data_IF_545662250924
#
_entry.id   IF_545662250924
#
_cell.length_a   1.000
_cell.length_b   1.000
_cell.length_c   1.000
_cell.angle_alpha   90.00
_cell.angle_beta   90.00
_cell.angle_gamma   90.00
#
_symmetry.space_group_name_H-M   'P 1'
#
loop_
_entity.id
_entity.type
_entity.pdbx_description
1 polymer ?
#
# COMPACT_ATOMS: atom_id res chain seq x y z
N UNK A 1 -6.40 -26.64 13.28
CA UNK A 1 -6.19 -26.76 12.01
C UNK A 1 -5.58 -24.69 11.85
N UNK A 2 -4.01 -24.37 12.12
CA UNK A 2 -4.11 -23.03 12.28
C UNK A 2 -5.13 -22.25 11.20
N UNK A 3 -5.54 -21.48 10.99
CA UNK A 3 -6.81 -20.74 9.63
C UNK A 3 -5.71 -19.47 9.67
N UNK A 4 -4.56 -19.11 9.75
CA UNK A 4 -3.79 -18.14 9.77
C UNK A 4 -2.43 -18.86 8.55
N UNK A 5 -2.65 -19.84 8.22
CA UNK A 5 -1.43 -20.11 6.66
C UNK A 5 -1.96 -19.49 6.08
N UNK A 6 -2.14 -18.19 4.91
CA UNK A 6 -1.69 -17.76 3.83
C UNK A 6 -0.75 -18.34 3.02
N UNK A 7 -0.99 -18.65 2.07
CA UNK A 7 -0.68 -19.76 1.30
C UNK A 7 1.15 -18.27 0.15
N UNK A 8 1.93 -18.90 0.29
CA UNK A 8 3.15 -17.75 -0.33
C UNK A 8 2.32 -17.18 -1.61
N UNK A 9 2.67 -15.85 -1.93
CA UNK A 9 2.14 -15.32 -2.88
C UNK A 9 1.97 -15.52 -4.53
N UNK A 10 4.08 -16.39 -4.44
CA UNK A 10 4.58 -16.95 -5.25
C UNK A 10 3.84 -18.07 -5.84
N UNK A 11 2.96 -18.87 -4.77
CA UNK A 11 2.44 -20.23 -5.14
C UNK A 11 0.76 -19.71 -6.03
N UNK A 12 0.14 -18.73 -5.35
CA UNK A 12 -0.39 -18.17 -6.02
C UNK A 12 -0.80 -18.14 -7.36
N UNK A 13 0.21 -16.93 -7.47
CA UNK A 13 0.47 -16.93 -8.84
C UNK A 13 1.11 -18.31 -9.84
N UNK A 14 1.69 -18.92 -9.43
CA UNK A 14 1.97 -20.01 -9.95
C UNK A 14 0.82 -21.01 -10.25
N UNK A 15 -0.34 -20.99 -9.63
CA UNK A 15 -1.67 -21.19 -9.46
C UNK A 15 -2.19 -20.84 -10.40
N UNK A 16 -2.68 -19.67 -10.26
CA UNK A 16 -3.51 -18.67 -11.52
C UNK A 16 -2.68 -18.81 -12.90
N UNK A 17 -1.11 -18.83 -12.86
CA UNK A 17 -0.61 -18.96 -14.31
C UNK A 17 -1.01 -20.10 -14.88
N UNK A 18 -0.87 -21.32 -14.57
CA UNK A 18 -1.56 -22.60 -14.99
C UNK A 18 -2.87 -22.96 -15.37
N UNK A 19 -4.03 -21.93 -15.24
CA UNK A 19 -5.04 -21.75 -15.52
C UNK A 19 -4.89 -20.52 -16.66
N UNK A 20 -4.34 -19.97 -16.56
CA UNK A 20 -3.92 -18.53 -17.99
C UNK A 20 -4.90 -17.79 -16.71
N UNK A 21 -4.96 -17.89 -15.79
CA UNK A 21 -5.49 -16.29 -15.18
C UNK A 21 -4.15 -15.33 -14.33
N UNK A 22 -4.44 -13.84 -14.60
CA UNK A 22 -3.61 -12.94 -14.35
C UNK A 22 -4.23 -12.83 -12.83
N UNK A 23 -2.86 -12.49 -12.32
CA UNK A 23 -2.81 -11.92 -10.86
C UNK A 23 -2.85 -10.40 -10.45
N UNK A 24 -3.75 -9.68 -10.24
CA UNK A 24 -3.54 -8.97 -9.62
C UNK A 24 -3.38 -8.36 -7.99
N UNK A 25 -2.50 -7.89 -7.99
CA UNK A 25 -2.05 -8.13 -6.24
C UNK A 25 -2.20 -6.02 -5.70
N UNK A 26 -2.69 -6.34 -4.69
CA UNK A 26 -3.30 -5.15 -3.74
C UNK A 26 -2.03 -5.24 -2.36
N UNK A 27 -0.77 -4.38 -2.81
CA UNK A 27 0.19 -3.95 -1.76
C UNK A 27 0.25 -2.74 -1.08
N UNK A 28 -1.19 -1.60 -1.20
CA UNK A 28 -1.36 -0.36 -0.62
C UNK A 28 -0.59 -0.41 0.80
N UNK A 29 -0.68 -1.53 1.77
CA UNK A 29 0.03 -1.49 2.79
C UNK A 29 1.18 -2.48 3.18
N UNK A 30 2.05 -2.89 1.84
CA UNK A 30 3.04 -3.53 2.04
C UNK A 30 4.53 -2.97 2.21
N UNK A 31 4.44 -1.40 2.32
CA UNK A 31 5.72 -0.64 2.44
C UNK A 31 5.89 -0.11 4.21
N UNK A 32 6.83 0.13 4.73
CA UNK A 32 7.96 -0.19 4.06
C UNK A 32 8.21 -1.89 4.20
N UNK A 33 9.42 -2.41 3.70
CA UNK A 33 10.77 -1.68 3.65
C UNK A 33 10.67 -1.78 1.72
N UNK A 34 11.43 -0.52 1.34
CA UNK A 34 11.55 -0.40 -0.07
C UNK A 34 11.93 -1.41 -0.86
N UNK A 35 12.49 -2.49 -0.41
CA UNK A 35 12.75 -3.68 -1.31
C UNK A 35 11.67 -4.54 -1.55
N UNK A 36 10.31 -4.08 -1.10
CA UNK A 36 9.35 -5.28 -1.47
C UNK A 36 8.80 -3.92 -2.56
N UNK A 37 8.91 -2.90 -3.06
CA UNK A 37 8.34 -2.53 -4.17
C UNK A 37 9.15 -3.66 -5.67
N UNK A 38 10.44 -4.35 -5.01
CA UNK A 38 11.27 -5.39 -6.42
C UNK A 38 10.69 -6.86 -5.74
N UNK A 39 10.60 -7.23 -4.28
CA UNK A 39 10.11 -8.24 -3.95
C UNK A 39 9.37 -8.73 -4.77
N UNK A 40 7.95 -7.99 -4.63
CA UNK A 40 6.83 -8.17 -5.31
C UNK A 40 6.66 -8.49 -6.99
N UNK A 41 7.14 -7.80 -7.35
CA UNK A 41 7.38 -8.15 -9.03
C UNK A 41 8.29 -9.55 -8.99
N UNK A 42 9.54 -9.94 -8.18
CA UNK A 42 9.80 -11.11 -8.55
C UNK A 42 8.51 -12.40 -8.51
N UNK A 43 7.59 -12.25 -7.71
CA UNK A 43 6.73 -13.39 -7.48
C UNK A 43 6.20 -13.38 -8.72
N UNK A 44 6.68 -12.81 -10.15
CA UNK A 44 5.64 -12.63 -11.02
C UNK A 44 4.16 -12.38 -11.41
N UNK A 45 3.64 -12.16 -10.38
CA UNK A 45 1.90 -11.25 -11.01
C UNK A 45 2.15 -10.28 -11.69
N UNK A 46 0.72 -10.21 -11.95
CA UNK A 46 0.68 -9.33 -13.54
C UNK A 46 0.64 -8.16 -13.04
N UNK A 47 0.13 -7.57 -11.98
CA UNK A 47 -0.15 -6.25 -11.36
C UNK A 47 0.00 -6.19 -9.87
N UNK A 48 0.60 -5.12 -9.69
CA UNK A 48 0.80 -5.33 -8.37
C UNK A 48 0.62 -3.30 -8.03
N UNK A 49 -0.43 -3.07 -7.48
CA UNK A 49 -0.88 -1.88 -6.28
C UNK A 49 -0.12 -1.60 -5.31
N UNK A 50 0.96 -0.12 -5.24
CA UNK A 50 1.32 0.48 -3.86
C UNK A 50 0.80 1.83 -3.92
N UNK A 51 -0.01 2.38 -2.49
CA UNK A 51 -0.26 3.49 -2.30
C UNK A 51 1.16 4.56 -2.25
N UNK A 52 0.85 5.65 -2.97
CA UNK A 52 1.53 6.70 -2.80
C UNK A 52 1.87 7.63 -1.95
N UNK A 53 0.59 7.75 -0.64
CA UNK A 53 0.28 8.50 0.35
C UNK A 53 0.18 7.83 0.99
N UNK A 54 0.80 6.57 1.36
CA UNK A 54 1.13 5.93 2.68
C UNK A 54 2.51 6.02 3.01
N UNK A 55 3.22 4.54 3.19
CA UNK A 55 4.85 4.79 3.51
C UNK A 55 5.69 5.94 2.61
N UNK A 56 5.16 5.95 1.15
CA UNK A 56 6.00 6.78 0.64
C UNK A 56 5.78 8.39 0.63
N UNK A 57 5.08 8.46 1.42
CA UNK A 57 4.88 9.97 1.94
C UNK A 57 4.00 11.09 0.57
N UNK A 58 3.97 10.51 -0.54
CA UNK A 58 3.50 11.41 -1.86
C UNK A 58 2.14 11.54 -1.14
N UNK A 59 1.68 12.54 -2.27
CA UNK A 59 0.15 13.12 -2.27
C UNK A 59 -0.72 11.81 -2.08
N UNK A 60 -1.89 11.61 -1.25
CA UNK A 60 -2.97 10.64 -0.69
C UNK A 60 -3.84 10.07 -1.98
N UNK A 61 -3.69 11.02 -3.09
CA UNK A 61 -4.74 10.77 -4.25
C UNK A 61 -4.13 9.67 -5.32
N UNK A 62 -2.69 9.78 -5.42
CA UNK A 62 -1.63 8.80 -5.63
C UNK A 62 -1.49 7.60 -5.84
N UNK A 63 -0.79 6.35 -6.56
CA UNK A 63 -0.67 5.10 -6.42
C UNK A 63 0.73 4.66 -7.27
N UNK A 64 1.40 3.78 -7.45
CA UNK A 64 1.87 3.01 -8.28
C UNK A 64 1.48 1.90 -8.86
N UNK A 65 1.32 1.58 -10.03
CA UNK A 65 0.81 -0.14 -10.82
C UNK A 65 2.35 0.02 -11.35
N UNK A 66 2.54 -1.26 -10.74
CA UNK A 66 3.67 -2.23 -11.65
C UNK A 66 3.74 -3.45 -12.01
N UNK A 67 4.08 -4.28 -12.74
CA UNK A 67 3.50 -4.93 -13.65
C UNK A 67 4.23 -5.57 -15.16
N UNK A 68 3.46 -6.58 -15.98
CA UNK A 68 3.61 -6.97 -17.33
C UNK A 68 3.64 -5.38 -18.41
N UNK A 69 4.78 -5.45 -18.97
CA UNK A 69 4.55 -4.15 -20.23
C UNK A 69 3.07 -3.97 -21.08
N UNK A 70 2.31 -5.72 -21.17
CA UNK A 70 1.09 -5.74 -22.01
C UNK A 70 -0.19 -5.38 -20.83
N UNK A 71 -0.07 -5.49 -19.75
CA UNK A 71 -1.05 -5.24 -18.90
C UNK A 71 -1.06 -3.35 -17.92
N UNK A 72 -0.02 -3.27 -18.22
CA UNK A 72 0.39 -1.78 -17.65
C UNK A 72 0.18 -0.72 -19.43
N UNK A 73 0.60 -1.23 -20.23
CA UNK A 73 -0.11 -0.76 -22.20
C UNK A 73 -1.28 -0.63 -22.02
N UNK A 74 -2.08 -1.80 -21.60
CA UNK A 74 -3.20 -1.79 -21.25
C UNK A 74 -4.63 -0.74 -20.28
N UNK A 75 -3.77 -0.54 -19.03
CA UNK A 75 -4.06 -0.07 -18.34
C UNK A 75 -3.90 1.62 -18.55
N UNK A 76 -2.99 1.79 -19.04
CA UNK A 76 -2.63 3.50 -20.12
C UNK A 76 -3.75 3.66 -20.79
N UNK A 77 -4.27 2.93 -21.99
CA UNK A 77 -5.11 2.87 -22.80
C UNK A 77 -6.39 3.48 -21.83
N UNK A 78 -6.58 2.82 -21.29
CA UNK A 78 -7.92 2.54 -20.45
C UNK A 78 -8.01 4.38 -19.63
N UNK A 79 -6.71 4.38 -19.14
CA UNK A 79 -6.51 6.30 -18.77
C UNK A 79 -6.69 7.36 -20.07
N UNK A 80 -6.58 6.62 -20.94
CA UNK A 80 -6.77 7.71 -21.73
C UNK A 80 -8.09 8.57 -21.94
N UNK A 81 -7.88 10.17 -21.90
CA UNK A 81 -8.78 11.16 -21.94
C UNK A 81 -8.54 12.15 -23.59
N UNK A 82 -8.42 11.87 -24.56
CA UNK A 82 -7.53 12.59 -25.62
C UNK A 82 -8.81 12.89 -26.82
N UNK A 83 -9.06 14.43 -27.10
CA UNK A 83 -9.99 14.83 -28.54
C UNK A 83 -9.01 14.54 -29.70
N UNK A 84 -8.14 14.00 -29.42
CA UNK A 84 -6.91 14.03 -31.14
C UNK A 84 -7.93 13.07 -32.01
N UNK A 85 -7.28 13.15 -33.10
CA UNK A 85 -7.41 12.39 -34.43
C UNK A 85 -6.58 11.05 -33.89
N UNK A 86 -7.18 9.73 -34.11
CA UNK A 86 -6.25 8.84 -34.08
C UNK A 86 -5.15 8.67 -35.64
N UNK A 87 -5.69 9.25 -36.59
CA UNK A 87 -4.73 9.21 -37.96
C UNK A 87 -3.12 9.85 -37.46
N UNK A 88 -2.88 11.24 -36.50
CA UNK A 88 -2.08 11.51 -35.92
C UNK A 88 -1.73 11.54 -34.86
N UNK A 89 -2.48 10.36 -34.29
CA UNK A 89 -2.17 10.18 -32.76
C UNK A 89 -0.96 9.69 -32.54
N UNK A 90 0.27 9.78 -31.90
CA UNK A 90 1.51 9.48 -31.85
C UNK A 90 2.10 8.48 -30.70
N UNK A 91 1.39 7.22 -30.24
CA UNK A 91 2.04 6.81 -28.46
C UNK A 91 3.58 6.23 -28.96
N UNK A 92 3.76 6.32 -27.56
CA UNK A 92 5.32 6.08 -27.24
C UNK A 92 5.09 4.00 -28.17
N UNK A 93 6.16 3.85 -29.52
CA UNK A 93 5.94 2.54 -29.78
C UNK A 93 6.27 1.82 -29.23
N UNK A 94 7.26 1.85 -28.05
CA UNK A 94 8.27 0.81 -27.50
C UNK A 94 7.16 0.16 -26.31
N UNK A 95 5.98 1.23 -26.16
CA UNK A 95 4.74 0.80 -25.27
C UNK A 95 2.97 1.04 -25.59
N UNK A 96 2.78 0.98 -26.63
CA UNK A 96 1.32 1.25 -26.98
C UNK A 96 1.73 0.93 -28.75
N UNK A 97 1.22 -0.41 -29.16
CA UNK A 97 1.24 -0.86 -30.73
C UNK A 97 -0.23 0.04 -31.05
N UNK A 98 -0.33 1.04 -31.78
CA UNK A 98 -0.94 1.53 -32.78
C UNK A 98 -1.74 0.90 -33.17
N UNK A 99 -0.64 -0.40 -33.92
CA UNK A 99 -1.44 -1.40 -35.11
C UNK A 99 -2.56 -2.23 -34.86
N UNK A 100 -2.23 -2.49 -33.21
CA UNK A 100 -3.46 -2.97 -32.98
C UNK A 100 -4.43 -2.42 -32.11
N UNK A 101 -4.57 -1.22 -32.80
CA UNK A 101 -5.65 -0.36 -32.09
C UNK A 101 -6.69 -0.80 -33.22
N UNK A 102 -7.96 0.04 -33.04
CA UNK A 102 -9.26 0.27 -34.27
C UNK A 102 -9.57 1.53 -33.74
N UNK A 103 -8.71 2.16 -32.80
CA UNK A 103 -8.91 3.91 -32.79
C UNK A 103 -8.54 4.36 -31.55
N UNK A 104 -8.95 5.56 -30.91
CA UNK A 104 -8.25 6.12 -29.86
C UNK A 104 -9.59 6.24 -28.80
N UNK A 105 -8.92 5.29 -27.49
CA UNK A 105 -9.97 5.76 -26.61
C UNK A 105 -10.36 6.68 -25.89
N UNK A 106 -11.81 7.46 -26.08
CA UNK A 106 -12.40 8.23 -25.62
C UNK A 106 -13.26 7.76 -24.41
N UNK A 107 -12.71 9.02 -23.63
CA UNK A 107 -13.46 8.37 -22.08
C UNK A 107 -13.23 6.90 -21.48
N UNK A 108 -12.14 6.30 -21.21
CA UNK A 108 -11.96 5.11 -21.03
C UNK A 108 -12.19 5.02 -19.73
N UNK A 109 -12.22 3.88 -18.85
CA UNK A 109 -12.79 3.52 -17.97
C UNK A 109 -11.89 4.01 -16.35
N UNK A 110 -10.66 4.33 -16.47
CA UNK A 110 -9.76 4.92 -15.86
C UNK A 110 -10.13 6.18 -15.31
N UNK A 111 -10.88 7.26 -16.55
CA UNK A 111 -10.85 8.46 -16.68
C UNK A 111 -10.93 8.85 -15.33
N UNK A 112 -12.15 8.60 -14.77
CA UNK A 112 -12.43 9.21 -13.29
C UNK A 112 -11.68 9.16 -12.33
N UNK A 113 -10.50 8.35 -12.42
CA UNK A 113 -9.18 8.21 -11.97
C UNK A 113 -7.75 8.58 -11.92
N UNK A 114 -8.31 9.88 -12.90
CA UNK A 114 -7.34 10.74 -13.48
C UNK A 114 -6.42 11.58 -12.36
N UNK A 115 -5.31 11.94 -12.38
CA UNK A 115 -4.04 12.51 -10.83
C UNK A 115 -4.00 13.63 -12.27
N UNK A 116 -3.54 14.65 -10.83
CA UNK A 116 -2.92 15.59 -11.81
C UNK A 116 -1.71 15.84 -11.72
N UNK A 117 -0.62 16.35 -12.90
CA UNK A 117 0.55 16.26 -12.75
C UNK A 117 1.44 16.72 -11.50
N UNK A 118 0.74 17.23 -10.92
CA UNK A 118 1.36 18.05 -9.69
C UNK A 118 1.46 16.72 -8.64
N UNK A 119 0.51 16.19 -8.48
CA UNK A 119 0.39 14.67 -7.75
C UNK A 119 1.47 13.68 -8.76
N UNK A 120 1.32 13.49 -10.05
CA UNK A 120 2.62 12.96 -10.52
C UNK A 120 4.50 13.12 -9.91
N UNK A 121 4.37 14.48 -10.72
CA UNK A 121 5.74 15.22 -9.68
C UNK A 121 6.04 15.32 -8.29
N UNK A 122 5.36 14.92 -7.25
CA UNK A 122 4.91 14.90 -5.78
C UNK A 122 5.41 13.55 -5.27
N UNK A 123 4.69 12.61 -6.21
CA UNK A 123 4.61 11.50 -5.90
C UNK A 123 6.03 10.66 -6.47
N UNK A 124 6.57 10.98 -7.51
CA UNK A 124 8.13 10.71 -8.17
C UNK A 124 8.71 11.65 -7.37
N UNK A 125 8.81 12.54 -6.83
CA UNK A 125 9.76 13.31 -5.92
C UNK A 125 9.41 12.37 -4.49
N UNK A 126 8.37 11.72 -3.88
CA UNK A 126 8.50 11.13 -3.01
C UNK A 126 8.79 9.58 -2.85
N UNK A 127 8.84 8.56 -4.20
CA UNK A 127 9.24 7.41 -4.40
C UNK A 127 11.07 7.63 -3.93
N UNK A 128 11.35 8.30 -4.97
CA UNK A 128 12.67 8.99 -5.40
C UNK A 128 13.48 8.92 -3.93
N UNK A 129 12.85 9.93 -2.89
CA UNK A 129 13.47 10.18 -1.34
C UNK A 129 13.05 8.59 -0.63
N UNK A 130 11.94 7.68 -0.42
CA UNK A 130 12.05 6.92 -0.12
C UNK A 130 12.75 5.89 -0.23
N UNK A 131 13.18 5.28 -1.94
CA UNK A 131 13.81 4.33 -2.17
C UNK A 131 15.45 4.69 -1.68
N UNK A 132 16.02 5.81 -1.64
CA UNK A 132 17.27 6.48 -1.12
C UNK A 132 17.14 6.44 0.40
N UNK A 133 16.10 5.86 0.90
CA UNK A 133 16.40 5.77 2.73
C UNK A 133 16.15 7.05 3.35
N UNK A 134 15.69 8.32 2.67
CA UNK A 134 15.62 10.01 3.26
C UNK A 134 14.34 10.09 3.68
N UNK A 135 13.19 9.39 3.51
CA UNK A 135 11.65 9.69 4.02
C UNK A 135 11.03 8.15 4.05
N UNK A 136 10.14 8.03 4.47
CA UNK A 136 9.61 7.03 5.04
C UNK A 136 9.76 6.55 6.43
N UNK A 137 9.89 5.03 6.47
CA UNK A 137 9.97 3.93 8.12
C UNK A 137 11.17 3.93 8.51
N UNK A 138 11.83 5.36 9.19
CA UNK A 138 12.67 5.42 10.39
C UNK A 138 11.94 5.18 11.30
N UNK A 139 12.23 4.11 11.71
CA UNK A 139 11.41 3.65 13.15
C UNK A 139 12.21 3.89 14.35
N UNK A 140 13.89 4.26 14.56
CA UNK A 140 14.43 4.11 15.03
C UNK A 140 14.13 5.42 16.33
N UNK A 141 13.45 5.99 16.79
CA UNK A 141 12.59 6.38 17.59
C UNK A 141 11.32 5.80 17.77
N UNK A 142 10.39 4.92 17.42
CA UNK A 142 9.32 5.00 17.96
C UNK A 142 9.33 3.58 18.84
N UNK A 143 10.55 3.14 18.75
CA UNK A 143 10.63 1.63 20.08
C UNK A 143 10.54 2.63 21.22
N UNK A 144 11.91 3.71 21.62
CA UNK A 144 11.94 4.36 22.77
C UNK A 144 10.38 4.96 22.96
N UNK A 145 9.29 5.52 22.09
CA UNK A 145 8.33 5.94 22.70
C UNK A 145 7.25 4.90 22.99
N UNK A 146 7.28 3.55 22.09
CA UNK A 146 6.56 2.70 22.89
C UNK A 146 7.02 2.54 24.44
N UNK A 147 7.70 2.00 24.01
CA UNK A 147 8.69 1.81 25.87
C UNK A 147 8.61 2.93 26.49
N UNK A 148 8.62 4.03 26.18
CA UNK A 148 7.87 5.73 27.69
C UNK A 148 6.67 5.22 27.73
N UNK A 149 5.62 4.64 27.12
CA UNK A 149 4.08 4.48 26.92
C UNK A 149 4.10 3.43 27.83
N UNK A 150 5.07 2.15 27.73
CA UNK A 150 4.59 1.16 28.22
C UNK A 150 4.95 1.21 29.79
N UNK A 151 6.26 2.13 30.36
CA UNK A 151 6.44 2.32 32.00
C UNK A 151 5.02 3.13 32.12
N UNK A 152 4.42 4.29 31.70
CA UNK A 152 3.55 4.91 31.82
C UNK A 152 2.76 3.82 31.99
N UNK A 153 1.93 3.14 31.81
CA UNK A 153 0.87 2.09 32.02
C UNK A 153 0.93 1.07 32.88
N UNK A 154 2.37 1.17 33.49
CA UNK A 154 2.72 0.38 35.17
C UNK A 154 1.70 0.17 35.62
N UNK A 155 1.33 -0.42 36.28
CA UNK A 155 0.23 -0.50 37.94
C UNK A 155 -1.38 -0.69 37.12
N UNK A 156 -1.30 -0.50 35.63
CA UNK A 156 -2.74 -0.01 35.67
C UNK A 156 -2.60 -1.97 35.00
N UNK A 157 -4.37 -2.23 34.83
CA UNK A 157 -4.69 -4.03 34.75
C UNK A 157 -4.24 -4.06 33.22
N UNK A 158 -3.12 -3.97 32.65
CA UNK A 158 -2.86 -3.75 30.82
C UNK A 158 -1.53 -4.64 31.22
N UNK A 159 -0.88 -5.45 30.41
CA UNK A 159 0.17 -5.51 29.77
C UNK A 159 0.83 -5.10 28.59
N UNK A 160 1.71 -4.09 28.75
CA UNK A 160 2.55 -3.81 27.38
C UNK A 160 3.11 -4.81 26.78
N UNK A 161 2.64 -5.20 25.11
CA UNK A 161 3.73 -6.56 24.42
C UNK A 161 4.48 -5.57 23.34
N UNK A 162 5.59 -5.27 23.33
CA UNK A 162 6.39 -4.67 22.18
C UNK A 162 6.81 -5.70 21.45
N UNK A 163 6.37 -5.57 20.17
CA UNK A 163 7.16 -6.98 19.04
C UNK A 163 7.63 -5.83 17.52
N UNK A 164 8.09 -6.76 17.04
CA UNK A 164 8.20 -5.77 15.07
C UNK A 164 7.59 -6.28 14.44
N UNK A 165 6.32 -5.46 13.58
CA UNK A 165 5.61 -5.62 12.53
C UNK A 165 6.05 -7.05 11.01
N UNK A 166 6.33 -8.19 11.32
CA UNK A 166 7.00 -9.32 10.89
C UNK A 166 6.85 -8.49 9.10
N UNK A 167 5.89 -7.96 8.30
CA UNK A 167 5.68 -7.06 7.29
C UNK A 167 6.90 -6.25 7.06
N UNK A 168 6.43 -4.84 7.86
CA UNK A 168 7.03 -3.91 7.65
C UNK A 168 8.26 -3.55 8.76
N UNK A 169 8.41 -4.06 9.67
CA UNK A 169 9.27 -3.97 10.52
C UNK A 169 9.21 -3.07 11.83
N UNK A 170 8.20 -2.37 11.78
CA UNK A 170 7.96 -1.30 12.24
C UNK A 170 7.14 -1.82 14.02
N UNK A 171 7.71 -1.27 15.12
CA UNK A 171 7.35 -1.59 16.34
C UNK A 171 6.34 -1.14 16.17
N UNK A 172 5.48 -2.31 17.27
CA UNK A 172 4.05 -2.58 17.62
C UNK A 172 3.71 -2.67 19.20
N UNK A 173 2.89 -1.80 19.88
CA UNK A 173 3.09 -2.39 21.27
C UNK A 173 1.33 -2.85 20.85
N UNK A 174 1.00 -4.17 21.36
CA UNK A 174 -0.38 -4.78 22.11
C UNK A 174 -0.49 -4.55 23.42
N UNK A 175 -1.68 -3.70 23.78
CA UNK A 175 -1.77 -3.88 25.06
C UNK A 175 -2.89 -4.95 25.18
N UNK A 176 -2.70 -5.75 26.25
CA UNK A 176 -3.35 -7.01 26.79
C UNK A 176 -4.17 -6.14 28.15
N UNK A 177 -5.79 -6.05 27.87
CA UNK A 177 -6.19 -5.77 29.16
C UNK A 177 -7.04 -6.76 29.71
N UNK A 178 -6.72 -6.72 31.13
CA UNK A 178 -7.22 -7.35 32.17
C UNK A 178 -8.94 -6.82 32.24
N UNK A 179 -10.11 -6.90 31.35
CA UNK A 179 -11.51 -6.51 30.97
C UNK A 179 -12.45 -7.09 32.67
N UNK A 180 -11.68 -8.03 33.51
CA UNK A 180 -12.10 -8.09 34.37
C UNK A 180 -11.82 -6.90 35.75
N UNK A 181 -10.93 -6.93 35.70
CA UNK A 181 -10.16 -5.79 36.53
C UNK A 181 -10.54 -4.44 36.60
N UNK A 182 -10.53 -4.04 34.58
CA UNK A 182 -11.23 -2.88 34.51
C UNK A 182 -12.43 -2.34 34.47
N UNK A 183 -13.25 -3.31 34.10
CA UNK A 183 -14.63 -3.49 34.41
C UNK A 183 -15.24 -3.17 32.73
N UNK A 184 -14.22 -2.91 31.91
CA UNK A 184 -14.72 -2.76 30.47
C UNK A 184 -13.74 -3.98 29.28
N UNK A 185 -14.77 -3.93 28.37
CA UNK A 185 -14.07 -4.52 26.80
C UNK A 185 -12.99 -3.84 26.41
N UNK A 186 -12.24 -4.53 25.72
CA UNK A 186 -10.93 -3.51 24.70
C UNK A 186 -12.20 -2.80 23.69
N UNK A 187 -13.15 -3.17 23.56
CA UNK A 187 -13.42 -2.34 21.90
C UNK A 187 -14.30 -1.05 23.13
N UNK A 188 -14.49 -1.23 24.42
CA UNK A 188 -15.05 -0.11 25.41
C UNK A 188 -13.89 0.82 25.85
N UNK A 189 -12.63 0.78 26.13
CA UNK A 189 -11.54 1.10 26.37
C UNK A 189 -11.35 2.07 25.42
N UNK A 190 -11.44 1.09 24.00
CA UNK A 190 -10.96 2.31 22.44
C UNK A 190 -11.84 3.15 22.82
N UNK A 191 -13.38 2.78 22.81
CA UNK A 191 -14.15 3.91 22.86
C UNK A 191 -14.21 5.55 23.77
N UNK A 192 -14.26 4.63 24.52
CA UNK A 192 -13.49 5.99 25.68
C UNK A 192 -12.07 6.68 25.39
N UNK A 193 -11.29 6.03 25.01
CA UNK A 193 -10.31 6.84 24.92
C UNK A 193 -10.24 7.43 23.42
N UNK A 194 -10.81 6.86 22.44
CA UNK A 194 -11.22 8.00 21.56
C UNK A 194 -12.46 9.53 22.07
N UNK A 195 -13.12 9.32 22.57
CA UNK A 195 -14.23 10.75 23.66
C UNK A 195 -13.39 11.42 24.18
N UNK A 196 -11.83 10.93 24.36
CA UNK A 196 -10.82 11.55 25.34
C UNK A 196 -10.72 13.00 24.84
N UNK A 197 -9.73 14.05 25.81
CA UNK A 197 -9.51 15.16 25.10
C UNK A 197 -7.84 15.46 25.43
N UNK A 198 -6.57 14.99 24.83
CA UNK A 198 -7.32 14.89 23.15
C UNK A 198 -7.92 13.17 23.31
N UNK A 199 -8.66 13.24 22.17
CA UNK A 199 -8.81 11.61 21.78
C UNK A 199 -7.80 11.02 20.54
N UNK A 200 -7.77 9.61 21.47
CA UNK A 200 -6.68 8.50 21.35
C UNK A 200 -7.53 7.35 20.11
N UNK A 201 -6.75 6.91 19.34
CA UNK A 201 -7.17 6.39 18.20
C UNK A 201 -6.10 5.42 17.86
N UNK A 202 -6.27 4.08 19.36
CA UNK A 202 -5.75 3.05 18.89
C UNK A 202 -6.21 1.90 18.05
N UNK A 203 -5.32 1.16 16.64
CA UNK A 203 -5.47 0.30 15.80
C UNK A 203 -6.10 -0.50 16.19
#
# INVERSE_FOLDING_TARGET
ADRNVTPPLKDVVDVAHRHCLPVIVDAAGELPPASNLRAFVDTGADLIAFSGGKAILGPQSTGLLLGSKAHIASVALQHLDQDERFDIWEPPEDFIDKSELVGLPRHGIGRGFKVAKEEIAGVLTALHLFVEGKIGADFSGQRGHLEYLADGLSGLPAEPKIFEDPVTGAPVMHLVLDARAIGMSGVEVCRELRRGDPGIFPG
#
